data_IF_570701454122
#
_entry.id   IF_570701454122
#
_cell.length_a   1.000
_cell.length_b   1.000
_cell.length_c   1.000
_cell.angle_alpha   90.00
_cell.angle_beta   90.00
_cell.angle_gamma   90.00
#
_symmetry.space_group_name_H-M   'P 1'
#
loop_
_entity.id
_entity.type
_entity.pdbx_description
1 polymer ?
#
# COMPACT_ATOMS: atom_id res chain seq x y z
N UNK A 1 18.48 24.87 14.39
CA UNK A 1 17.57 24.28 14.56
C UNK A 1 16.73 23.05 13.67
N UNK A 2 17.75 23.28 12.42
CA UNK A 2 17.54 22.51 11.38
C UNK A 2 17.88 21.11 11.78
N UNK A 3 19.11 20.52 12.20
CA UNK A 3 19.28 19.76 12.84
C UNK A 3 18.51 18.65 14.37
N UNK A 4 18.54 19.72 14.68
CA UNK A 4 16.86 19.23 15.67
C UNK A 4 16.13 18.37 14.87
N UNK A 5 15.40 19.44 14.01
CA UNK A 5 14.12 19.28 13.44
C UNK A 5 14.52 17.81 12.58
N UNK A 6 15.43 17.52 11.99
CA UNK A 6 16.00 15.93 11.20
C UNK A 6 16.31 15.25 12.10
N UNK A 7 16.50 15.26 13.64
CA UNK A 7 16.69 14.10 13.92
C UNK A 7 15.37 13.74 14.89
N UNK A 8 14.58 14.53 14.89
CA UNK A 8 13.06 14.38 15.47
C UNK A 8 12.27 13.46 14.51
N UNK A 9 12.58 13.92 13.31
CA UNK A 9 11.62 13.24 12.08
C UNK A 9 12.30 12.21 11.29
N UNK A 10 13.25 11.95 11.16
CA UNK A 10 14.39 10.74 10.68
C UNK A 10 14.63 9.83 11.68
N UNK A 11 15.19 9.96 12.95
CA UNK A 11 15.17 9.07 13.90
C UNK A 11 14.34 9.13 15.13
N UNK A 12 14.22 10.14 15.47
CA UNK A 12 13.35 9.90 17.15
C UNK A 12 11.80 9.78 17.05
N UNK A 13 11.39 9.95 15.78
CA UNK A 13 10.08 9.35 15.82
C UNK A 13 9.96 8.44 14.93
N UNK A 14 10.62 7.72 13.97
CA UNK A 14 10.56 6.08 13.64
C UNK A 14 10.89 5.36 15.03
N UNK A 15 12.34 5.26 15.94
CA UNK A 15 12.15 4.92 17.42
C UNK A 15 10.90 4.79 18.46
N UNK A 16 10.27 5.75 18.21
CA UNK A 16 9.00 6.28 19.12
C UNK A 16 7.96 5.14 18.30
N UNK A 17 7.76 5.50 16.96
CA UNK A 17 6.67 4.16 16.11
C UNK A 17 7.36 2.64 16.51
N UNK A 18 8.29 2.57 16.47
CA UNK A 18 8.92 1.33 16.84
C UNK A 18 7.82 0.36 18.21
N UNK A 19 7.72 1.56 19.18
CA UNK A 19 7.48 0.73 20.36
C UNK A 19 6.15 0.67 19.61
N UNK A 20 5.03 0.95 18.69
CA UNK A 20 3.46 0.72 18.61
C UNK A 20 3.43 -0.65 17.20
N UNK A 21 4.37 -0.57 16.49
CA UNK A 21 4.49 -1.62 15.30
C UNK A 21 5.93 -1.22 14.62
N UNK A 22 6.50 -2.64 14.18
CA UNK A 22 7.86 -2.53 13.43
C UNK A 22 7.22 -1.85 11.89
N UNK A 23 6.32 -2.24 11.18
CA UNK A 23 5.76 -1.35 10.11
C UNK A 23 5.70 -0.24 10.34
N UNK A 24 5.26 0.12 11.28
CA UNK A 24 5.19 2.16 11.01
C UNK A 24 6.65 2.68 11.42
N UNK A 25 7.51 2.10 11.86
CA UNK A 25 8.93 2.51 11.93
C UNK A 25 9.62 2.44 10.39
N UNK A 26 9.30 0.99 9.85
CA UNK A 26 9.80 1.73 8.74
C UNK A 26 9.25 2.32 7.57
N UNK A 27 8.02 2.50 7.84
CA UNK A 27 7.08 3.49 7.16
C UNK A 27 8.29 5.08 7.20
N UNK A 28 8.15 5.69 8.84
CA UNK A 28 8.99 6.77 8.98
C UNK A 28 10.51 6.51 9.04
N UNK A 29 11.04 5.82 8.75
CA UNK A 29 12.41 6.14 8.66
C UNK A 29 12.41 5.64 6.67
N UNK A 30 12.04 5.22 6.05
CA UNK A 30 12.04 5.58 4.53
C UNK A 30 11.46 7.01 4.21
N UNK A 31 13.29 7.36 3.23
CA UNK A 31 13.22 8.32 3.06
C UNK A 31 14.88 9.34 3.73
N UNK A 32 15.51 8.53 4.55
CA UNK A 32 16.22 8.88 5.12
C UNK A 32 17.60 9.06 4.64
N UNK A 33 17.84 9.01 2.86
CA UNK A 33 18.48 9.35 2.24
C UNK A 33 18.14 10.92 1.91
N UNK A 34 17.11 11.31 2.33
CA UNK A 34 17.06 12.72 1.74
C UNK A 34 17.50 13.88 3.57
N UNK A 35 18.08 12.72 4.17
CA UNK A 35 19.27 14.00 5.00
C UNK A 35 20.56 14.28 4.76
N UNK A 36 21.03 13.71 3.68
CA UNK A 36 21.55 14.60 2.34
C UNK A 36 21.23 16.12 1.60
N UNK A 37 20.22 16.39 2.33
CA UNK A 37 20.12 17.61 1.97
C UNK A 37 19.24 18.42 3.17
N UNK A 38 19.84 19.37 3.94
CA UNK A 38 19.68 19.60 5.25
C UNK A 38 18.02 20.05 5.27
N UNK A 39 17.78 21.05 4.50
CA UNK A 39 16.95 21.83 4.83
C UNK A 39 15.70 21.14 4.25
N UNK A 40 15.81 19.79 2.93
CA UNK A 40 14.54 19.26 2.94
C UNK A 40 14.46 18.50 3.73
N UNK A 41 15.22 17.54 4.55
CA UNK A 41 15.04 16.75 5.81
C UNK A 41 14.63 17.31 6.92
N UNK A 42 14.99 18.98 7.40
CA UNK A 42 13.86 19.24 8.30
C UNK A 42 12.27 19.68 7.75
N UNK A 43 12.35 20.36 6.38
CA UNK A 43 10.73 21.23 6.14
C UNK A 43 10.15 20.28 5.61
N UNK A 44 10.33 19.15 4.80
CA UNK A 44 9.74 18.06 3.72
C UNK A 44 8.56 18.07 4.75
N UNK A 45 8.85 16.67 6.02
CA UNK A 45 7.75 16.44 6.95
C UNK A 45 6.49 17.20 7.08
N UNK A 46 7.24 18.55 7.48
CA UNK A 46 5.86 19.60 8.05
C UNK A 46 5.51 19.85 6.41
N UNK A 47 5.78 20.64 5.62
CA UNK A 47 5.28 20.93 4.16
C UNK A 47 4.53 19.89 3.88
N UNK A 48 4.81 18.35 3.75
CA UNK A 48 3.90 17.36 3.54
C UNK A 48 2.84 16.92 3.87
N UNK A 49 3.13 17.14 5.59
CA UNK A 49 1.68 17.32 6.52
C UNK A 49 0.94 18.46 6.34
N UNK A 50 1.10 19.78 5.92
CA UNK A 50 0.18 20.92 6.05
C UNK A 50 -0.29 20.86 4.58
N UNK A 51 0.68 20.45 3.33
CA UNK A 51 -0.28 20.44 1.86
C UNK A 51 -1.23 19.08 2.11
N UNK A 52 -1.16 18.27 2.73
CA UNK A 52 -2.22 17.22 2.84
C UNK A 52 -3.39 17.85 3.59
N UNK A 53 -3.03 18.66 4.55
CA UNK A 53 -4.15 19.19 5.15
C UNK A 53 -4.72 20.07 4.26
N UNK A 54 -4.06 21.36 3.91
CA UNK A 54 -4.44 21.60 2.64
C UNK A 54 -5.43 21.13 1.62
N UNK A 55 -4.99 20.38 1.45
CA UNK A 55 -5.72 19.13 0.02
C UNK A 55 -6.88 18.99 0.62
N UNK A 56 -6.73 18.38 2.05
CA UNK A 56 -8.07 17.25 2.30
C UNK A 56 -8.90 18.75 2.50
N UNK A 57 -8.66 19.58 3.54
CA UNK A 57 -9.67 20.76 3.92
C UNK A 57 -10.28 21.22 2.48
N UNK A 58 -9.65 21.79 1.53
CA UNK A 58 -10.37 22.61 0.55
C UNK A 58 -10.70 22.15 -0.55
N UNK A 59 -10.14 20.45 -0.58
CA UNK A 59 -10.96 19.30 -1.10
C UNK A 59 -11.08 20.03 -2.94
N UNK A 60 -9.66 20.19 -3.41
CA UNK A 60 -9.18 20.42 -4.57
C UNK A 60 -9.27 19.86 -5.95
N UNK A 61 -10.33 18.39 -5.19
CA UNK A 61 -10.84 17.43 -6.49
C UNK A 61 -12.59 18.05 -6.37
N UNK A 62 -13.13 18.00 -7.46
CA UNK A 62 -14.69 18.55 -7.50
C UNK A 62 -15.58 17.42 -6.82
N UNK A 63 -15.60 16.51 -6.83
CA UNK A 63 -16.31 15.50 -5.86
C UNK A 63 -15.80 15.00 -4.41
N UNK A 64 -16.52 14.13 -4.19
CA UNK A 64 -16.51 13.46 -2.47
C UNK A 64 -14.85 12.81 -2.06
N UNK A 65 -14.02 12.55 -2.97
CA UNK A 65 -12.96 11.47 -3.05
C UNK A 65 -11.71 12.18 -3.96
N UNK A 66 -10.46 11.82 -3.35
CA UNK A 66 -9.65 12.31 -3.87
C UNK A 66 -9.83 11.65 -5.76
N UNK A 67 -10.53 10.25 -6.04
CA UNK A 67 -10.16 9.88 -7.29
C UNK A 67 -11.22 10.65 -8.70
N UNK A 68 -11.31 11.81 -8.10
CA UNK A 68 -12.40 12.87 -8.84
C UNK A 68 -11.42 13.80 -9.68
N UNK A 69 -9.77 13.58 -8.75
CA UNK A 69 -8.48 14.59 -10.12
C UNK A 69 -7.58 13.59 -9.59
N UNK A 70 -7.46 13.22 -10.89
CA UNK A 70 -6.10 12.55 -10.99
C UNK A 70 -4.61 13.99 -10.66
N UNK A 71 -4.61 15.22 -11.22
CA UNK A 71 -3.70 15.83 -10.50
C UNK A 71 -3.42 15.82 -9.24
N UNK A 72 -4.74 15.56 -8.11
CA UNK A 72 -4.53 15.38 -7.00
C UNK A 72 -3.59 14.33 -6.45
N UNK A 73 -4.11 13.36 -7.26
CA UNK A 73 -3.42 12.13 -6.68
C UNK A 73 -2.03 11.34 -7.51
N UNK A 74 -1.90 12.49 -8.57
CA UNK A 74 -0.27 12.81 -9.22
C UNK A 74 0.75 13.26 -8.15
N UNK A 75 0.22 15.05 -7.77
CA UNK A 75 0.84 15.48 -6.78
C UNK A 75 1.22 15.16 -5.29
N UNK A 76 0.12 13.88 -4.93
CA UNK A 76 0.18 13.45 -3.47
C UNK A 76 1.22 11.99 -3.74
N UNK A 77 0.97 11.38 -5.31
CA UNK A 77 2.18 10.07 -5.47
C UNK A 77 3.21 10.73 -5.71
N UNK A 78 3.49 11.88 -6.13
CA UNK A 78 4.67 12.68 -6.20
C UNK A 78 5.48 12.54 -5.21
N UNK A 79 5.12 13.24 -4.25
CA UNK A 79 5.57 13.14 -3.14
C UNK A 79 6.28 12.31 -2.46
N UNK A 80 5.27 11.07 -2.01
CA UNK A 80 4.97 10.42 -1.03
C UNK A 80 6.36 9.27 -1.97
N UNK A 81 6.49 9.43 -3.40
CA UNK A 81 7.45 8.53 -4.18
C UNK A 81 8.44 8.69 -3.92
N UNK A 82 9.49 10.08 -3.22
CA UNK A 82 10.38 10.15 -2.51
C UNK A 82 10.57 10.14 -0.86
N UNK A 83 9.55 9.07 -0.55
CA UNK A 83 9.76 8.50 0.64
C UNK A 83 8.48 8.70 1.40
N UNK A 84 8.46 7.08 1.95
CA UNK A 84 7.07 6.80 2.48
C UNK A 84 6.28 7.37 3.65
N UNK A 85 8.13 7.74 4.68
CA UNK A 85 7.55 8.68 5.70
C UNK A 85 6.99 10.04 5.24
N UNK A 86 7.40 11.00 4.25
CA UNK A 86 6.80 12.05 3.33
C UNK A 86 5.49 11.38 3.16
N UNK A 87 4.87 10.30 2.54
CA UNK A 87 3.80 10.22 2.35
C UNK A 87 2.94 9.75 3.09
N UNK A 88 3.22 9.33 4.58
CA UNK A 88 2.68 9.14 5.45
C UNK A 88 2.22 10.03 6.66
N UNK A 89 3.02 11.32 6.55
CA UNK A 89 2.70 12.82 6.86
C UNK A 89 1.52 13.34 5.94
N UNK A 90 1.49 13.00 4.39
CA UNK A 90 0.99 13.72 3.75
C UNK A 90 -0.66 13.30 3.75
N UNK A 91 -0.64 12.22 3.76
CA UNK A 91 -1.76 10.65 4.22
C UNK A 91 -2.35 11.28 5.39
N UNK A 92 -1.43 11.54 6.19
CA UNK A 92 -1.90 12.17 7.65
C UNK A 92 -3.43 13.11 8.05
N UNK A 93 -2.47 14.42 7.08
CA UNK A 93 -2.60 15.58 6.42
C UNK A 93 -4.28 15.79 6.23
N UNK A 94 -3.99 14.83 4.71
CA UNK A 94 -5.06 14.74 4.20
C UNK A 94 -6.29 14.17 4.68
N UNK A 95 -6.27 12.75 5.56
CA UNK A 95 -7.31 12.52 6.05
C UNK A 95 -8.16 13.37 7.29
N UNK A 96 -7.13 13.82 7.90
CA UNK A 96 -7.36 14.99 8.93
C UNK A 96 -8.30 16.28 8.17
N UNK A 97 -7.85 16.83 7.57
CA UNK A 97 -8.24 17.74 6.51
C UNK A 97 -9.90 17.61 6.04
N UNK A 98 -9.61 16.29 5.42
CA UNK A 98 -10.81 15.63 4.80
C UNK A 98 -12.22 15.34 5.34
N UNK A 99 -11.51 14.70 6.64
CA UNK A 99 -12.48 14.18 7.77
C UNK A 99 -13.14 14.82 8.57
N UNK A 100 -12.46 16.32 8.92
CA UNK A 100 -12.78 16.98 9.96
C UNK A 100 -13.29 18.34 9.89
N UNK A 101 -12.35 18.85 8.13
CA UNK A 101 -12.42 20.09 7.85
C UNK A 101 -13.76 20.62 6.91
N UNK A 102 -13.59 19.40 6.00
CA UNK A 102 -13.94 19.28 4.72
C UNK A 102 -15.91 19.13 5.43
N UNK A 103 -16.65 19.67 4.76
CA UNK A 103 -18.26 19.58 4.70
C UNK A 103 -18.83 18.24 4.07
N UNK A 104 -18.58 17.24 4.91
CA UNK A 104 -19.46 15.77 3.81
C UNK A 104 -21.08 16.18 4.18
N UNK A 105 -21.29 15.70 3.40
CA UNK A 105 -23.25 15.49 3.08
C UNK A 105 -23.93 14.63 4.75
N UNK A 106 -24.52 15.58 5.62
CA UNK A 106 -25.29 15.13 6.69
C UNK A 106 -26.53 14.04 6.31
N UNK A 107 -26.50 12.98 6.50
CA UNK A 107 -27.39 11.68 6.09
C UNK A 107 -28.13 11.60 7.59
N UNK A 108 -29.40 11.86 7.87
CA UNK A 108 -30.35 10.99 9.16
C UNK A 108 -29.67 12.02 10.33
N UNK A 109 -29.07 10.97 11.14
CA UNK A 109 -28.99 11.42 12.27
C UNK A 109 -27.17 11.15 12.76
N UNK A 110 -26.52 11.44 13.53
CA UNK A 110 -25.27 11.40 13.69
C UNK A 110 -24.72 10.25 13.97
N UNK A 111 -25.13 9.36 14.30
CA UNK A 111 -24.37 7.82 14.05
C UNK A 111 -25.10 7.48 12.89
N UNK A 112 -26.61 7.64 12.06
CA UNK A 112 -26.35 7.03 10.51
C UNK A 112 -25.40 7.73 9.96
N UNK A 113 -24.87 9.43 9.57
CA UNK A 113 -24.20 9.98 9.51
C UNK A 113 -22.61 9.27 9.38
N UNK A 114 -22.24 8.83 11.05
CA UNK A 114 -21.16 8.04 11.17
C UNK A 114 -20.67 6.84 10.36
N UNK A 115 -21.96 6.35 10.41
CA UNK A 115 -22.08 4.63 10.24
C UNK A 115 -21.44 4.26 8.33
N UNK A 116 -22.96 5.78 7.61
CA UNK A 116 -22.97 5.31 6.20
C UNK A 116 -21.83 6.87 5.43
N UNK A 117 -20.97 7.49 6.13
CA UNK A 117 -20.21 8.40 5.40
C UNK A 117 -18.75 8.33 6.02
N UNK A 118 -18.70 8.50 7.38
CA UNK A 118 -17.54 8.26 7.54
C UNK A 118 -16.50 7.35 7.38
N UNK A 119 -17.09 6.16 7.98
CA UNK A 119 -16.71 4.93 8.06
C UNK A 119 -16.06 4.25 6.57
N UNK A 120 -16.99 4.26 5.41
CA UNK A 120 -16.81 4.25 4.39
C UNK A 120 -15.26 5.71 3.60
N UNK A 121 -15.37 6.45 4.62
CA UNK A 121 -14.33 7.66 3.93
C UNK A 121 -12.92 7.02 4.56
N UNK A 122 -13.38 6.16 5.93
CA UNK A 122 -11.94 5.44 6.02
C UNK A 122 -11.30 4.52 4.80
N UNK A 123 -12.00 3.99 3.99
CA UNK A 123 -11.68 2.83 3.19
C UNK A 123 -11.19 3.83 2.20
N UNK A 124 -11.67 4.80 1.79
CA UNK A 124 -10.74 5.61 0.74
C UNK A 124 -9.67 6.30 1.45
N UNK A 125 -9.14 6.44 2.54
CA UNK A 125 -8.50 6.97 2.65
C UNK A 125 -6.85 5.44 2.88
N UNK A 126 -7.61 4.33 3.32
CA UNK A 126 -6.91 3.53 2.93
C UNK A 126 -6.42 2.99 1.74
N UNK A 127 -7.45 3.06 0.53
CA UNK A 127 -6.97 2.65 -0.06
C UNK A 127 -5.90 3.98 -0.65
N UNK A 128 -6.25 5.21 -0.43
CA UNK A 128 -4.70 6.04 -0.81
C UNK A 128 -3.66 5.64 -0.46
N UNK A 129 -3.96 5.41 0.73
CA UNK A 129 -2.57 4.43 1.92
C UNK A 129 -2.03 3.56 0.89
N UNK A 130 -2.31 2.70 0.19
CA UNK A 130 -1.71 1.77 -0.72
C UNK A 130 -1.09 2.59 -1.75
N UNK A 131 -1.17 3.57 -2.30
CA UNK A 131 -0.74 4.39 -3.19
C UNK A 131 0.61 5.16 -2.72
N UNK A 132 0.54 5.56 -1.47
CA UNK A 132 1.16 6.57 -0.74
C UNK A 132 2.39 5.79 -0.27
N UNK A 133 2.20 4.46 0.39
CA UNK A 133 2.87 4.34 1.55
C UNK A 133 3.07 2.55 1.07
N UNK A 134 1.93 1.47 0.98
CA UNK A 134 2.13 0.49 0.58
C UNK A 134 2.85 -0.12 -0.79
N UNK A 135 2.32 0.73 -2.37
CA UNK A 135 3.41 0.60 -3.02
C UNK A 135 4.83 0.75 -3.26
N UNK A 136 5.37 2.07 -3.29
CA UNK A 136 6.81 2.60 -2.73
C UNK A 136 7.37 1.32 -2.11
N UNK A 137 6.80 1.00 -0.49
CA UNK A 137 7.78 0.15 0.62
C UNK A 137 7.35 -1.58 -0.52
N UNK A 138 6.47 -1.61 -1.12
CA UNK A 138 6.40 -3.23 -2.14
C UNK A 138 7.27 -3.00 -2.68
N UNK A 139 7.32 -2.23 -3.66
CA UNK A 139 8.28 -1.88 -4.86
C UNK A 139 9.68 -1.77 -4.50
N UNK A 140 10.26 -1.06 -3.35
CA UNK A 140 11.29 -1.37 -2.88
C UNK A 140 11.89 -2.90 -2.32
N UNK A 141 10.83 -3.29 -1.80
CA UNK A 141 11.41 -4.55 -0.54
C UNK A 141 11.57 -6.11 -2.21
N UNK A 142 10.90 -5.67 -3.44
CA UNK A 142 10.74 -6.48 -4.37
C UNK A 142 12.08 -6.32 -5.21
N UNK A 143 12.39 -5.04 -5.28
CA UNK A 143 13.74 -4.45 -5.75
C UNK A 143 14.70 -5.46 -4.72
N UNK A 144 15.08 -5.36 -3.89
CA UNK A 144 16.26 -5.26 -3.07
C UNK A 144 16.21 -7.21 -2.90
N UNK A 145 14.88 -7.78 -3.15
CA UNK A 145 14.99 -9.21 -3.07
C UNK A 145 15.12 -9.78 -3.94
N UNK A 146 15.15 -9.18 -5.07
CA UNK A 146 15.81 -9.46 -6.91
C UNK A 146 16.80 -9.10 -7.03
N UNK A 147 17.34 -7.97 -6.47
CA UNK A 147 18.70 -8.09 -7.04
C UNK A 147 19.57 -7.47 -5.95
N UNK A 148 20.21 -8.42 -4.82
CA UNK A 148 20.63 -7.88 -3.75
C UNK A 148 22.25 -7.73 -3.77
N UNK A 149 22.81 -7.79 -4.58
CA UNK A 149 24.06 -7.50 -5.29
C UNK A 149 24.60 -6.62 -6.27
N UNK A 150 23.44 -5.55 -7.03
CA UNK A 150 24.13 -4.83 -8.24
C UNK A 150 24.81 -3.65 -7.79
N UNK A 151 25.03 -3.28 -6.67
CA UNK A 151 25.73 -1.72 -5.91
C UNK A 151 27.30 -2.02 -6.12
N UNK A 152 27.71 -3.14 -6.12
CA UNK A 152 29.22 -3.29 -6.70
C UNK A 152 29.47 -2.88 -8.49
N UNK A 153 28.08 -2.86 -9.39
CA UNK A 153 28.84 -2.87 -10.91
C UNK A 153 28.45 -1.56 -10.96
N UNK A 154 28.50 -0.47 -10.14
CA UNK A 154 28.52 0.91 -10.44
C UNK A 154 27.75 1.21 -11.20
N UNK A 155 27.63 1.89 -12.66
CA UNK A 155 26.23 2.78 -13.28
C UNK A 155 25.55 1.66 -13.71
N UNK A 156 26.37 0.23 -14.34
CA UNK A 156 25.41 -0.89 -14.63
C UNK A 156 24.20 -0.83 -13.56
N UNK A 157 24.92 -1.31 -12.31
CA UNK A 157 23.97 -1.18 -11.55
C UNK A 157 22.89 -0.50 -11.19
N UNK A 158 23.30 1.17 -11.28
CA UNK A 158 22.33 1.87 -11.53
C UNK A 158 21.23 1.76 -12.03
N UNK A 159 21.63 1.80 -13.47
CA UNK A 159 20.68 1.65 -14.39
C UNK A 159 19.95 0.61 -14.74
N UNK A 160 20.33 -0.90 -13.72
CA UNK A 160 19.53 -1.58 -13.45
C UNK A 160 18.37 -1.91 -12.60
N UNK A 161 19.01 -1.27 -11.62
CA UNK A 161 18.06 -1.30 -10.40
C UNK A 161 17.03 0.09 -10.46
N UNK A 162 17.44 1.22 -10.98
CA UNK A 162 16.68 2.56 -11.79
C UNK A 162 15.07 1.50 -12.55
N UNK A 163 15.89 0.77 -13.76
CA UNK A 163 14.83 0.39 -14.27
C UNK A 163 13.94 -0.75 -13.66
N UNK A 164 14.45 -1.61 -12.57
CA UNK A 164 13.50 -2.70 -12.44
C UNK A 164 12.91 -1.85 -11.03
N UNK A 165 13.05 -1.12 -10.17
CA UNK A 165 12.13 -0.02 -9.73
C UNK A 165 11.27 0.44 -10.09
N UNK A 166 11.78 1.14 -11.45
CA UNK A 166 10.70 1.70 -12.71
C UNK A 166 9.60 0.56 -12.79
N UNK A 167 9.66 -0.23 -13.40
CA UNK A 167 8.68 -1.19 -13.79
C UNK A 167 8.05 -1.67 -12.39
N UNK A 168 8.31 -1.93 -11.70
CA UNK A 168 7.77 -2.39 -10.65
C UNK A 168 6.71 -1.70 -9.78
N UNK A 169 7.52 -0.43 -9.69
CA UNK A 169 6.49 0.16 -8.74
C UNK A 169 5.49 0.76 -10.33
N UNK A 170 5.64 0.96 -11.38
CA UNK A 170 4.94 1.27 -12.78
C UNK A 170 3.63 0.26 -12.63
N UNK A 171 4.02 -0.95 -12.28
CA UNK A 171 2.91 -2.29 -12.24
C UNK A 171 2.18 -2.06 -11.48
N UNK A 172 2.90 -1.69 -9.94
CA UNK A 172 2.37 -2.08 -8.95
C UNK A 172 0.79 -0.68 -8.58
N UNK A 173 1.66 0.53 -9.33
CA UNK A 173 0.54 1.40 -9.43
C UNK A 173 -0.77 1.77 -10.36
N UNK A 174 -0.15 1.13 -11.98
CA UNK A 174 -1.56 0.53 -12.74
C UNK A 174 -2.21 -0.76 -11.91
N UNK A 175 -1.87 -1.35 -11.45
CA UNK A 175 -2.94 -2.69 -10.91
C UNK A 175 -3.68 -2.02 -9.78
N UNK A 176 -3.21 -1.13 -9.26
CA UNK A 176 -3.94 -0.60 -7.86
C UNK A 176 -5.20 0.84 -9.18
N UNK A 177 -4.31 1.17 -10.36
CA UNK A 177 -5.61 1.84 -10.38
C UNK A 177 -6.79 1.17 -11.37
N UNK A 178 -6.49 0.06 -11.45
CA UNK A 178 -7.58 -0.66 -12.18
C UNK A 178 -8.30 -1.46 -11.12
N UNK A 179 -8.11 -1.48 -9.87
CA UNK A 179 -8.67 -2.23 -8.71
C UNK A 179 -9.59 -1.11 -7.69
N UNK A 180 -9.10 0.47 -8.12
CA UNK A 180 -9.94 0.98 -7.03
C UNK A 180 -11.30 1.41 -7.46
N UNK A 181 -11.41 1.47 -8.95
CA UNK A 181 -12.74 1.91 -9.19
C UNK A 181 -14.24 1.40 -8.49
N UNK A 182 -13.04 -0.31 -8.26
CA UNK A 182 -14.43 -1.21 -8.29
C UNK A 182 -14.34 -1.11 -6.48
N UNK A 183 -13.07 -0.73 -5.67
CA UNK A 183 -12.57 -0.84 -4.20
C UNK A 183 -13.62 0.50 -3.54
N UNK A 184 -13.68 1.46 -4.16
CA UNK A 184 -13.80 2.86 -4.12
C UNK A 184 -15.70 2.97 -3.66
N UNK A 185 -16.25 1.58 -4.44
CA UNK A 185 -17.86 1.46 -4.50
C UNK A 185 -18.67 1.69 -2.94
N UNK A 186 -18.26 1.09 -1.77
CA UNK A 186 -18.39 1.35 -0.63
C UNK A 186 -18.99 2.47 -0.16
N UNK A 187 -17.91 3.54 -0.42
CA UNK A 187 -18.31 4.91 -0.42
C UNK A 187 -19.43 5.34 -0.47
N UNK A 188 -19.82 5.03 -1.93
CA UNK A 188 -21.00 5.68 -2.82
C UNK A 188 -22.38 4.42 -2.37
N UNK A 189 -21.97 2.92 -2.43
CA UNK A 189 -23.36 2.65 -2.10
C UNK A 189 -23.96 1.97 -0.86
N UNK A 190 -22.71 2.42 0.55
CA UNK A 190 -23.20 2.23 1.72
C UNK A 190 -24.47 3.39 1.71
N UNK A 191 -23.87 4.73 0.99
CA UNK A 191 -24.79 6.17 1.17
C UNK A 191 -26.34 5.81 0.26
N UNK A 192 -26.37 4.82 -0.59
CA UNK A 192 -27.77 4.66 -1.36
C UNK A 192 -27.59 4.98 -2.71
N UNK A 193 -26.11 5.72 -3.27
CA UNK A 193 -26.05 6.46 -4.64
C UNK A 193 -25.20 5.08 -4.72
N UNK A 194 -25.06 5.47 -6.71
CA UNK A 194 -24.13 4.37 -7.91
C UNK A 194 -23.20 5.55 -7.44
N UNK A 195 -21.61 5.05 -7.70
CA UNK A 195 -19.97 5.85 -8.12
C UNK A 195 -20.86 6.56 -9.24
N UNK A 196 -20.59 7.96 -9.19
CA UNK A 196 -20.92 8.49 -10.41
C UNK A 196 -19.59 8.63 -11.09
N UNK A 197 -19.69 9.12 -12.58
CA UNK A 197 -18.68 8.59 -13.82
C UNK A 197 -17.71 9.45 -13.71
N UNK A 198 -17.49 10.57 -12.70
CA UNK A 198 -16.03 11.47 -12.69
C UNK A 198 -15.45 10.66 -11.00
N UNK A 199 -15.94 9.87 -10.58
CA UNK A 199 -15.49 9.17 -9.69
C UNK A 199 -14.49 7.80 -10.02
N UNK A 200 -14.88 7.56 -11.17
CA UNK A 200 -14.42 6.35 -11.46
C UNK A 200 -13.52 7.03 -13.33
N UNK A 201 -14.22 7.42 -14.06
CA UNK A 201 -13.63 7.68 -15.41
C UNK A 201 -11.68 8.26 -15.15
N UNK A 202 -11.92 9.06 -14.62
CA UNK A 202 -10.36 9.50 -14.49
C UNK A 202 -9.20 8.52 -14.39
N UNK A 203 -9.27 7.28 -13.35
CA UNK A 203 -8.80 6.56 -13.09
C UNK A 203 -8.60 5.49 -14.32
N UNK A 204 -9.82 5.51 -15.01
CA UNK A 204 -9.91 4.53 -16.26
C UNK A 204 -8.98 4.86 -17.37
N UNK A 205 -9.13 5.92 -17.65
CA UNK A 205 -8.84 6.59 -19.08
C UNK A 205 -7.55 6.83 -18.82
N UNK A 206 -7.47 7.66 -17.47
CA UNK A 206 -5.76 7.97 -17.09
C UNK A 206 -4.68 7.63 -16.63
N UNK A 207 -5.29 6.28 -15.74
CA UNK A 207 -4.70 5.61 -15.17
C UNK A 207 -3.03 5.43 -14.96
N UNK A 208 -3.06 4.78 -16.78
CA UNK A 208 -1.43 4.79 -17.38
C UNK A 208 -0.54 5.79 -17.16
N UNK A 209 -1.22 7.16 -17.31
CA UNK A 209 0.07 8.20 -16.81
C UNK A 209 0.33 8.07 -15.03
N UNK A 210 -0.68 7.65 -14.25
CA UNK A 210 0.07 7.68 -12.95
C UNK A 210 0.81 6.20 -12.99
N UNK A 211 0.77 5.86 -13.37
CA UNK A 211 1.95 4.18 -13.56
C UNK A 211 3.23 4.86 -14.08
N UNK A 212 3.10 5.08 -15.15
CA UNK A 212 4.24 5.53 -16.06
C UNK A 212 4.80 6.81 -15.04
N UNK A 213 4.10 7.55 -14.39
CA UNK A 213 4.81 8.70 -13.59
C UNK A 213 5.45 8.10 -12.51
N UNK A 214 4.61 7.00 -11.97
CA UNK A 214 5.03 6.27 -10.29
C UNK A 214 6.50 5.93 -11.09
N UNK A 215 6.68 5.07 -12.33
CA UNK A 215 7.62 4.14 -12.87
C UNK A 215 9.18 5.53 -12.78
N UNK A 216 8.87 6.57 -13.56
CA UNK A 216 9.93 7.61 -13.43
C UNK A 216 10.01 8.08 -12.29
N UNK A 217 8.95 8.48 -11.37
CA UNK A 217 9.44 8.57 -9.82
C UNK A 217 10.56 7.78 -8.92
N UNK A 218 10.27 6.44 -9.43
CA UNK A 218 11.08 5.01 -8.86
C UNK A 218 12.20 5.27 -9.17
N UNK A 219 12.78 5.54 -10.76
CA UNK A 219 14.05 5.40 -11.06
C UNK A 219 14.48 6.62 -10.96
N UNK A 220 13.69 8.20 -10.32
CA UNK A 220 14.22 9.31 -9.71
C UNK A 220 15.21 9.09 -8.47
N UNK A 221 13.99 8.19 -7.42
CA UNK A 221 14.12 7.94 -6.09
C UNK A 221 16.21 7.17 -6.45
N UNK A 222 16.51 5.73 -7.00
CA UNK A 222 17.23 5.29 -7.18
C UNK A 222 18.40 6.05 -7.29
N UNK A 223 18.14 6.97 -8.22
CA UNK A 223 19.59 8.13 -8.62
C UNK A 223 19.58 8.75 -7.58
N UNK A 224 18.97 9.38 -6.30
CA UNK A 224 18.91 10.09 -5.34
C UNK A 224 19.45 9.45 -4.00
N UNK A 225 18.92 8.17 -4.00
CA UNK A 225 19.49 7.33 -3.04
C UNK A 225 20.61 7.11 -3.02
N UNK A 226 21.72 6.35 -4.91
CA UNK A 226 22.94 6.07 -4.92
C UNK A 226 23.62 7.31 -4.51
N UNK A 227 23.15 8.78 -5.32
CA UNK A 227 23.47 9.89 -5.11
C UNK A 227 23.77 10.02 -3.64
N UNK A 228 23.21 10.05 -2.43
CA UNK A 228 23.56 9.92 -1.11
C UNK A 228 24.08 9.36 -0.30
N UNK A 229 24.03 7.68 -1.23
CA UNK A 229 25.34 6.73 -0.40
C UNK A 229 26.72 6.85 -0.17
N UNK A 230 27.11 7.98 -0.84
CA UNK A 230 28.50 8.50 -1.25
C UNK A 230 28.76 9.23 0.34
N UNK A 231 27.61 10.02 0.72
CA UNK A 231 27.68 10.64 2.43
C UNK A 231 28.16 10.03 3.36
N UNK A 232 28.80 10.28 4.30
CA UNK A 232 29.15 9.30 5.37
C UNK A 232 28.08 9.38 6.66
N UNK A 233 27.61 10.93 6.42
CA UNK A 233 26.57 11.17 7.55
C UNK A 233 25.19 10.56 7.44
N UNK A 234 24.87 10.51 6.15
CA UNK A 234 23.51 9.66 5.35
C UNK A 234 23.98 8.31 6.36
N UNK A 235 25.02 7.92 5.66
CA UNK A 235 25.22 5.95 5.91
C UNK A 235 25.15 6.00 7.29
N UNK A 236 25.67 6.45 8.28
CA UNK A 236 25.92 6.87 9.66
C UNK A 236 24.48 6.72 10.44
N UNK A 237 23.66 8.07 10.22
CA UNK A 237 22.59 8.29 10.74
C UNK A 237 21.95 6.64 9.98
N UNK A 238 21.80 6.36 8.88
CA UNK A 238 20.59 5.37 8.50
C UNK A 238 21.35 3.86 9.72
N UNK A 239 22.47 3.12 9.26
CA UNK A 239 23.11 2.53 10.45
C UNK A 239 23.04 2.85 12.02
N UNK A 240 23.28 3.79 12.65
CA UNK A 240 22.73 3.74 14.03
C UNK A 240 21.27 3.72 14.26
N UNK A 241 20.34 4.51 13.30
CA UNK A 241 18.91 3.83 13.55
C UNK A 241 18.34 2.66 13.21
N UNK A 242 19.49 2.14 12.56
CA UNK A 242 19.04 0.47 12.26
C UNK A 242 19.54 -0.30 13.30
N UNK A 243 20.84 -0.10 14.10
CA UNK A 243 20.89 -0.44 15.30
C UNK A 243 20.22 -0.37 16.26
N UNK A 244 19.49 0.73 16.74
CA UNK A 244 18.66 1.22 17.89
C UNK A 244 16.90 0.41 17.69
N UNK A 245 16.81 0.33 16.47
CA UNK A 245 15.82 -0.98 16.04
C UNK A 245 16.20 -2.41 16.40
N UNK A 246 17.28 -2.77 15.79
CA UNK A 246 17.73 -4.18 16.06
C UNK A 246 17.90 -4.52 17.44
N UNK A 247 18.10 -3.68 18.23
CA UNK A 247 18.32 -3.73 19.84
C UNK A 247 17.51 -3.63 20.65
N UNK A 248 16.50 -3.25 20.12
CA UNK A 248 15.25 -3.09 20.30
C UNK A 248 14.23 -4.26 20.19
N UNK A 249 14.02 -5.08 21.29
CA UNK A 249 13.09 -6.24 21.47
C UNK A 249 11.88 -5.80 21.02
N UNK A 250 11.18 -5.70 20.03
CA UNK A 250 9.90 -5.11 19.46
C UNK A 250 8.46 -5.88 20.32
N UNK A 251 7.77 -4.95 20.93
CA UNK A 251 7.05 -5.16 21.84
C UNK A 251 5.96 -6.45 20.99
N UNK A 252 5.95 -7.29 21.60
CA UNK A 252 5.21 -8.96 21.49
C UNK A 252 3.52 -8.45 21.64
N UNK A 253 3.21 -7.07 21.24
CA UNK A 253 1.76 -6.62 20.66
C UNK A 253 1.48 -7.17 19.55
N UNK A 254 1.94 -8.57 19.23
CA UNK A 254 1.35 -9.03 17.73
C UNK A 254 0.02 -9.55 18.23
N UNK A 255 -1.37 -9.18 18.03
CA UNK A 255 -2.69 -9.34 18.65
C UNK A 255 -2.76 -11.05 18.10
N UNK A 256 -3.17 -11.52 18.65
CA UNK A 256 -3.29 -12.85 18.53
C UNK A 256 -3.91 -13.13 16.91
N UNK A 257 -3.00 -14.46 16.34
CA UNK A 257 -2.84 -14.36 14.60
C UNK A 257 -3.96 -14.12 13.71
N UNK A 258 -5.07 -15.00 15.18
CA UNK A 258 -6.35 -15.27 14.80
C UNK A 258 -7.13 -13.78 14.50
N UNK A 259 -7.13 -13.06 15.54
CA UNK A 259 -7.96 -11.81 15.57
C UNK A 259 -6.97 -10.80 14.36
N UNK A 260 -5.99 -11.15 14.44
CA UNK A 260 -5.12 -9.95 13.10
C UNK A 260 -5.76 -10.69 11.80
N UNK A 261 -6.37 -11.90 11.72
CA UNK A 261 -6.55 -12.63 10.28
C UNK A 261 -8.29 -11.85 9.75
N UNK A 262 -9.42 -12.00 11.28
CA UNK A 262 -10.79 -11.48 10.98
C UNK A 262 -10.32 -10.20 11.03
N UNK A 263 -9.75 -9.57 11.63
CA UNK A 263 -9.35 -7.42 11.44
C UNK A 263 -8.91 -7.68 9.52
N UNK A 264 -8.24 -8.06 9.09
CA UNK A 264 -8.04 -8.13 8.03
C UNK A 264 -9.18 -9.05 6.80
N UNK A 265 -9.77 -9.67 6.98
CA UNK A 265 -11.17 -10.24 6.13
C UNK A 265 -12.35 -9.35 6.34
N UNK A 266 -12.62 -9.01 7.51
CA UNK A 266 -13.93 -7.73 7.74
C UNK A 266 -12.88 -6.40 6.86
N UNK A 267 -12.11 -6.09 6.77
CA UNK A 267 -11.41 -4.68 6.13
C UNK A 267 -12.04 -4.86 4.71
N UNK A 268 -11.21 -5.97 4.25
CA UNK A 268 -11.31 -6.60 2.70
C UNK A 268 -12.44 -6.86 2.08
N UNK A 269 -13.41 -7.51 3.31
CA UNK A 269 -14.69 -7.85 3.15
C UNK A 269 -15.42 -5.93 2.97
N UNK A 270 -15.28 -5.37 3.86
CA UNK A 270 -16.07 -4.12 3.76
C UNK A 270 -15.78 -3.16 2.17
N UNK A 271 -14.05 -3.08 1.89
CA UNK A 271 -13.55 -2.81 0.57
C UNK A 271 -14.79 -3.33 -0.65
N UNK A 272 -15.09 -4.84 -0.67
CA UNK A 272 -15.48 -5.49 -1.74
C UNK A 272 -17.29 -5.48 -1.62
N UNK A 273 -17.69 -4.98 -0.11
CA UNK A 273 -18.99 -4.90 -0.19
C UNK A 273 -19.62 -3.90 -0.80
N UNK A 274 -19.58 -3.14 -1.67
CA UNK A 274 -20.22 -2.18 -3.07
C UNK A 274 -20.35 -3.07 -3.76
N UNK A 275 -20.03 -4.40 -4.09
CA UNK A 275 -20.06 -5.10 -5.02
C UNK A 275 -21.12 -6.02 -4.76
N UNK A 276 -21.50 -6.83 -3.15
CA UNK A 276 -22.23 -7.55 -2.69
C UNK A 276 -23.47 -6.95 -2.99
N UNK A 277 -24.82 -7.63 -3.20
CA UNK A 277 -26.19 -7.48 -3.41
C UNK A 277 -27.04 -7.52 -2.00
N UNK A 278 -26.43 -8.88 -0.86
CA UNK A 278 -27.01 -9.08 0.33
C UNK A 278 -25.87 -9.69 1.22
N UNK A 279 -26.81 -9.58 2.85
CA UNK A 279 -25.62 -9.74 3.62
C UNK A 279 -25.14 -11.01 3.77
N UNK A 280 -25.67 -11.95 3.04
CA UNK A 280 -25.58 -13.62 2.82
C UNK A 280 -23.99 -13.23 2.02
N UNK A 281 -23.97 -12.74 1.03
CA UNK A 281 -22.26 -12.66 -0.37
C UNK A 281 -21.27 -12.00 0.76
N UNK A 282 -21.67 -11.20 1.72
CA UNK A 282 -20.98 -10.37 2.84
C UNK A 282 -19.81 -11.92 3.50
N UNK A 283 -21.06 -12.53 4.19
CA UNK A 283 -20.45 -13.13 5.04
C UNK A 283 -20.12 -14.57 4.64
N UNK A 284 -20.20 -15.26 3.62
CA UNK A 284 -19.90 -16.37 2.74
C UNK A 284 -18.33 -15.79 2.08
N UNK A 285 -18.15 -14.15 1.39
CA UNK A 285 -16.70 -13.85 1.27
C UNK A 285 -15.85 -13.32 2.48
N UNK A 286 -16.42 -13.27 3.71
CA UNK A 286 -15.31 -12.57 5.10
C UNK A 286 -15.07 -13.91 5.48
N UNK A 287 -15.86 -14.61 5.65
CA UNK A 287 -15.64 -16.71 5.81
C UNK A 287 -14.19 -17.02 5.11
N UNK A 288 -14.76 -17.00 3.68
CA UNK A 288 -13.88 -17.61 2.42
C UNK A 288 -12.36 -16.45 2.75
N UNK A 289 -12.56 -15.24 2.67
CA UNK A 289 -10.83 -14.62 3.03
C UNK A 289 -10.57 -14.75 4.51
N UNK A 290 -11.27 -15.18 5.28
CA UNK A 290 -11.13 -15.52 6.68
C UNK A 290 -10.31 -17.35 6.71
N UNK A 291 -10.89 -17.79 5.94
CA UNK A 291 -10.29 -19.78 5.36
C UNK A 291 -8.97 -19.32 5.09
N UNK A 292 -8.92 -18.40 3.62
CA UNK A 292 -7.79 -18.56 3.11
C UNK A 292 -6.76 -17.79 3.96
N UNK A 293 -6.54 -16.95 4.64
CA UNK A 293 -6.15 -16.40 5.00
C UNK A 293 -5.20 -17.18 6.33
N UNK A 294 -6.31 -17.96 7.20
CA UNK A 294 -5.46 -19.12 8.18
C UNK A 294 -4.82 -20.48 7.11
N UNK A 295 -5.38 -20.12 6.43
CA UNK A 295 -5.12 -21.65 5.63
C UNK A 295 -3.44 -20.99 4.86
N UNK A 296 -3.62 -20.40 4.83
CA UNK A 296 -1.95 -19.39 3.98
C UNK A 296 -0.69 -19.49 5.36
N UNK A 297 -1.49 -19.32 6.47
CA UNK A 297 -0.63 -18.97 7.50
C UNK A 297 -0.06 -20.21 8.57
N UNK A 298 -1.10 -21.94 8.00
CA UNK A 298 -0.69 -23.11 8.40
C UNK A 298 -0.34 -23.71 7.04
N UNK A 299 -0.50 -23.75 6.02
CA UNK A 299 0.11 -24.18 5.00
C UNK A 299 1.52 -24.10 4.73
N UNK A 300 2.60 -23.24 5.23
CA UNK A 300 3.97 -23.34 5.29
C UNK A 300 4.43 -24.47 6.13
N UNK A 301 3.84 -24.42 7.63
CA UNK A 301 4.45 -25.61 8.85
C UNK A 301 3.91 -27.30 7.86
N UNK A 302 2.89 -27.29 6.94
CA UNK A 302 3.03 -28.71 6.45
C UNK A 302 3.56 -29.17 5.41
N UNK A 303 3.78 -28.06 4.43
CA UNK A 303 4.57 -28.42 3.27
C UNK A 303 5.93 -27.75 3.54
N UNK A 304 6.82 -27.95 4.43
CA UNK A 304 8.01 -27.73 4.09
C UNK A 304 8.89 -27.54 3.17
N UNK A 305 8.52 -29.32 2.59
CA UNK A 305 9.42 -29.78 1.54
C UNK A 305 9.10 -28.76 0.23
N UNK A 306 7.61 -28.72 -0.18
CA UNK A 306 7.31 -27.91 -1.37
C UNK A 306 7.60 -26.36 -1.48
N UNK A 307 7.66 -25.48 0.04
CA UNK A 307 8.27 -23.76 -0.02
C UNK A 307 9.88 -24.34 -0.10
N UNK A 308 10.45 -25.46 0.45
CA UNK A 308 11.51 -25.20 0.43
C UNK A 308 12.27 -25.40 -1.26
N UNK A 309 11.36 -26.45 -2.42
CA UNK A 309 11.57 -25.94 -3.51
C UNK A 309 11.24 -24.75 -4.04
N UNK A 310 10.11 -24.30 -4.13
CA UNK A 310 9.55 -23.06 -4.77
C UNK A 310 10.69 -21.71 -4.09
N UNK A 311 11.22 -21.74 -2.74
CA UNK A 311 12.14 -20.91 -2.97
C UNK A 311 13.70 -20.98 -3.32
N UNK A 312 13.65 -21.90 -4.18
CA UNK A 312 14.87 -21.94 -5.37
C UNK A 312 14.45 -20.90 -6.12
N UNK A 313 13.36 -20.45 -6.50
CA UNK A 313 12.73 -19.59 -7.90
C UNK A 313 12.46 -17.93 -7.44
N UNK A 314 13.26 -17.81 -8.14
CA UNK A 314 13.55 -15.61 -7.58
C UNK A 314 12.27 -15.68 -7.91
N UNK A 315 12.14 -14.50 -6.73
CA UNK A 315 10.51 -13.86 -6.17
C UNK A 315 9.44 -13.16 -7.22
N UNK A 316 10.66 -12.91 -7.76
CA UNK A 316 10.15 -11.90 -9.67
C UNK A 316 9.08 -13.03 -10.64
N UNK A 317 9.91 -14.24 -10.46
CA UNK A 317 9.38 -15.13 -11.72
C UNK A 317 8.20 -16.10 -10.78
N UNK A 318 8.52 -16.21 -9.55
CA UNK A 318 7.27 -16.88 -8.70
C UNK A 318 5.81 -15.85 -8.77
N UNK A 319 5.85 -14.76 -8.42
CA UNK A 319 4.87 -13.32 -8.97
C UNK A 319 4.57 -13.75 -10.14
N UNK A 320 5.20 -13.30 -11.32
CA UNK A 320 4.56 -13.76 -12.40
C UNK A 320 3.84 -15.09 -12.47
N UNK A 321 4.53 -15.85 -11.69
CA UNK A 321 3.46 -17.53 -12.31
C UNK A 321 2.53 -17.62 -11.79
N UNK A 322 2.53 -16.95 -10.31
CA UNK A 322 1.13 -17.19 -9.42
C UNK A 322 -0.27 -15.92 -10.26
N UNK A 323 0.48 -14.49 -10.50
CA UNK A 323 -0.26 -14.06 -11.18
C UNK A 323 -0.89 -13.90 -12.79
N UNK A 324 -0.51 -15.22 -13.31
CA UNK A 324 -0.62 -15.56 -14.47
C UNK A 324 -1.56 -16.92 -14.64
N UNK A 325 -1.35 -17.52 -13.35
CA UNK A 325 -2.11 -19.18 -13.27
C UNK A 325 -3.28 -18.59 -12.34
N UNK A 326 -3.11 -17.35 -11.71
CA UNK A 326 -4.75 -17.16 -11.10
C UNK A 326 -5.50 -16.34 -12.00
N UNK A 327 -5.07 -15.81 -12.87
CA UNK A 327 -5.58 -15.21 -14.10
C UNK A 327 -6.44 -16.20 -14.75
N UNK A 328 -5.57 -17.30 -15.53
CA UNK A 328 -6.07 -18.01 -16.25
C UNK A 328 -6.85 -18.85 -15.42
N UNK A 329 -6.72 -19.77 -14.45
CA UNK A 329 -7.72 -20.37 -13.51
C UNK A 329 -8.91 -18.84 -13.25
N UNK A 330 -8.89 -17.75 -13.26
CA UNK A 330 -10.01 -17.27 -12.95
C UNK A 330 -10.67 -16.80 -14.46
N UNK A 331 -10.46 -16.47 -15.19
CA UNK A 331 -11.02 -16.07 -16.55
C UNK A 331 -11.94 -17.52 -16.84
N UNK A 332 -11.45 -19.08 -16.58
CA UNK A 332 -11.84 -20.22 -17.23
C UNK A 332 -13.02 -20.11 -15.89
N UNK A 333 -12.97 -20.33 -14.35
CA UNK A 333 -14.00 -19.62 -13.32
C UNK A 333 -15.03 -19.20 -14.22
N UNK A 334 -14.96 -17.97 -14.34
CA UNK A 334 -15.90 -16.74 -14.78
C UNK A 334 -16.17 -17.34 -15.84
N UNK A 335 -15.91 -17.73 -17.12
CA UNK A 335 -15.90 -18.25 -17.92
C UNK A 335 -17.69 -19.14 -17.84
N UNK A 336 -16.96 -20.01 -17.03
CA UNK A 336 -18.10 -21.11 -16.54
C UNK A 336 -19.31 -20.94 -16.04
N UNK A 337 -18.72 -19.83 -14.64
CA UNK A 337 -19.89 -19.95 -13.95
C UNK A 337 -20.44 -18.46 -14.13
N UNK A 338 -20.25 -17.84 -14.65
CA UNK A 338 -20.87 -16.47 -15.33
C UNK A 338 -21.96 -16.62 -15.28
N UNK A 339 -23.41 -15.98 -15.18
CA UNK A 339 -24.98 -16.25 -15.24
C UNK A 339 -25.37 -15.14 -15.02
N UNK A 340 -24.98 -14.19 -15.52
CA UNK A 340 -25.39 -12.51 -14.94
C UNK A 340 -26.09 -12.11 -13.45
N UNK A 341 -26.29 -12.69 -12.99
CA UNK A 341 -27.04 -12.62 -11.35
C UNK A 341 -25.99 -12.66 -10.08
N UNK A 342 -25.13 -13.38 -10.58
CA UNK A 342 -24.53 -14.04 -9.23
C UNK A 342 -22.62 -13.38 -9.07
N UNK A 343 -22.31 -12.34 -8.41
CA UNK A 343 -21.09 -12.17 -7.64
C UNK A 343 -19.86 -13.36 -7.51
N UNK A 344 -20.98 -14.78 -7.32
CA UNK A 344 -20.39 -16.20 -6.85
C UNK A 344 -19.06 -16.43 -7.60
N UNK A 345 -19.04 -16.51 -8.66
CA UNK A 345 -17.56 -16.77 -9.81
C UNK A 345 -16.37 -15.42 -9.44
N UNK A 346 -17.20 -14.96 -9.01
CA UNK A 346 -15.60 -13.40 -8.81
C UNK A 346 -15.14 -14.16 -7.48
N UNK A 347 -16.08 -14.49 -6.51
CA UNK A 347 -15.55 -15.00 -4.81
C UNK A 347 -14.49 -15.91 -5.10
N UNK A 348 -15.24 -16.87 -5.63
CA UNK A 348 -14.41 -18.11 -6.10
C UNK A 348 -12.96 -18.27 -6.90
N UNK A 349 -13.05 -17.51 -7.92
CA UNK A 349 -12.00 -17.10 -8.57
C UNK A 349 -10.92 -16.04 -7.29
N UNK A 350 -11.18 -15.71 -6.95
CA UNK A 350 -10.68 -15.00 -5.80
C UNK A 350 -9.95 -15.49 -5.10
N UNK A 351 -10.94 -16.96 -4.70
CA UNK A 351 -10.06 -17.79 -3.18
C UNK A 351 -9.46 -18.73 -4.28
N UNK A 352 -9.30 -18.54 -5.28
CA UNK A 352 -8.31 -19.90 -6.41
C UNK A 352 -6.79 -19.01 -5.77
N UNK A 353 -7.07 -18.00 -6.44
CA UNK A 353 -6.17 -16.82 -6.97
C UNK A 353 -5.22 -16.65 -5.34
N UNK A 354 -6.21 -16.49 -4.40
CA UNK A 354 -4.97 -16.49 -3.10
C UNK A 354 -4.55 -17.96 -2.46
N UNK A 355 -5.06 -18.85 -3.02
CA UNK A 355 -4.51 -20.16 -2.59
C UNK A 355 -3.10 -20.48 -3.38
N UNK A 356 -3.25 -20.16 -4.85
CA UNK A 356 -2.39 -20.17 -5.78
C UNK A 356 -0.93 -19.45 -5.19
N UNK A 357 -1.37 -17.89 -4.86
CA UNK A 357 -0.42 -16.73 -4.45
C UNK A 357 0.13 -17.77 -2.90
N UNK A 358 -0.68 -17.88 -2.30
CA UNK A 358 -0.04 -18.97 -1.15
C UNK A 358 0.99 -19.77 -0.84
N UNK A 359 0.58 -20.61 -2.04
CA UNK A 359 1.34 -21.91 -2.36
C UNK A 359 2.71 -21.39 -3.11
N UNK A 360 2.75 -20.79 -4.08
CA UNK A 360 3.99 -20.24 -4.58
C UNK A 360 4.40 -19.18 -4.23
N UNK A 361 4.24 -18.60 -3.00
CA UNK A 361 4.55 -17.34 -1.98
C UNK A 361 4.47 -17.62 -0.85
N UNK A 362 4.96 -19.11 -0.31
CA UNK A 362 5.34 -19.27 0.73
C UNK A 362 6.11 -18.54 1.67
N UNK A 363 5.69 -17.95 2.50
CA UNK A 363 6.61 -16.60 3.57
C UNK A 363 7.74 -17.65 4.55
N UNK A 364 8.50 -18.12 4.23
CA UNK A 364 10.14 -19.04 4.75
C UNK A 364 9.76 -18.09 6.36
N UNK A 365 9.54 -18.76 7.62
CA UNK A 365 9.32 -18.01 8.74
C UNK A 365 10.89 -17.51 8.76
N UNK A 366 10.28 -16.24 8.44
CA UNK A 366 11.81 -14.86 9.33
C UNK A 366 12.69 -15.72 10.42
N UNK A 367 13.51 -15.88 10.03
CA UNK A 367 14.71 -16.06 11.01
C UNK A 367 14.72 -14.82 10.65
N UNK A 368 14.90 -13.64 11.65
CA UNK A 368 14.48 -12.34 11.97
C UNK A 368 15.32 -11.52 11.26
N UNK A 369 15.33 -10.28 10.29
CA UNK A 369 16.26 -9.79 10.18
C UNK A 369 17.18 -9.15 10.59
#
# INVERSE_FOLDING_TARGET
METKLINFWWRDLPVAASRVSGFLSVILADGIYLTHWSKVAAYAPVVSLVLGLLIGWFHFAPGQTFTFSIGVMALLMTISSFGTGLGSYLLVGYAFGDFFLFQHPKIGNIFQTFFVVQIPLLLSYALLSILLISIPLTSQGLRLQTVPRLKTLGTIGLVTEGLLQAVIQSTLVFVWTQAVPILIRPVYTWQGITPPVEAIQPLQYNGQMLALLAGILGAVRIFLEFKSSSDSQVKERGEKLREVLLSRKMPNNSLPPVIGVFIKAICSTAMLSGMLSNWFEAIILGLSITGVMLLRDSTPKKLMGWANIVCRCPILLRLIAATWLSYFLASMIIELMWRGDSFISIVISTMVGIMIFALLMPNPKQTVL
#
